data_IF_874612118562
#
_entry.id   IF_874612118562
#
_cell.length_a   1.000
_cell.length_b   1.000
_cell.length_c   1.000
_cell.angle_alpha   90.00
_cell.angle_beta   90.00
_cell.angle_gamma   90.00
#
_symmetry.space_group_name_H-M   'P 1'
#
loop_
_entity.id
_entity.type
_entity.pdbx_description
1 polymer ?
#
# COMPACT_ATOMS: atom_id res chain seq x y z
N UNK A 1 11.69 -0.04 -27.71
CA UNK A 1 11.12 0.51 -26.46
C UNK A 1 11.93 0.96 -25.08
N UNK A 2 11.74 2.60 -25.55
CA UNK A 2 12.49 3.47 -24.35
C UNK A 2 11.87 3.00 -22.77
N UNK A 3 12.30 2.77 -21.94
CA UNK A 3 12.05 2.79 -20.25
C UNK A 3 11.78 4.04 -20.06
N UNK A 4 11.18 5.18 -19.82
CA UNK A 4 11.13 6.24 -18.81
C UNK A 4 11.11 6.28 -17.83
N UNK A 5 12.33 6.55 -16.77
CA UNK A 5 12.12 6.17 -15.65
C UNK A 5 11.59 7.40 -15.05
N UNK A 6 10.36 8.12 -14.60
CA UNK A 6 10.16 8.95 -13.76
C UNK A 6 10.68 9.02 -12.15
N UNK A 7 11.63 9.81 -12.48
CA UNK A 7 12.19 10.62 -10.84
C UNK A 7 11.28 11.48 -10.32
N UNK A 8 10.72 11.47 -9.40
CA UNK A 8 10.07 12.28 -8.12
C UNK A 8 10.90 13.01 -7.93
N UNK A 9 11.25 13.85 -7.72
CA UNK A 9 11.96 15.34 -7.20
C UNK A 9 11.10 15.93 -6.06
N UNK A 10 11.41 15.76 -5.24
CA UNK A 10 10.93 16.78 -4.11
C UNK A 10 11.47 18.13 -3.80
N UNK A 11 10.89 18.77 -4.40
CA UNK A 11 11.61 20.17 -4.19
C UNK A 11 11.03 21.14 -2.93
N UNK A 12 11.88 20.86 -1.97
CA UNK A 12 11.66 21.94 -0.66
C UNK A 12 11.72 23.67 -1.34
N UNK A 13 10.24 24.40 -1.14
CA UNK A 13 10.39 25.75 -1.18
C UNK A 13 10.94 26.49 -0.12
N UNK A 14 11.93 27.10 0.01
CA UNK A 14 12.53 27.67 0.97
C UNK A 14 12.20 29.54 0.54
N UNK A 15 11.50 30.14 1.86
CA UNK A 15 11.56 31.49 1.43
C UNK A 15 12.67 32.65 1.98
N UNK A 16 12.84 33.17 1.19
CA UNK A 16 13.68 34.13 1.78
C UNK A 16 13.95 35.42 1.13
N UNK A 17 12.99 36.63 1.60
CA UNK A 17 13.57 37.80 1.04
C UNK A 17 14.69 38.80 1.08
N UNK A 18 14.79 39.97 0.40
CA UNK A 18 15.30 41.32 0.75
C UNK A 18 16.02 41.82 -1.00
N UNK A 19 15.47 43.21 -0.95
CA UNK A 19 15.48 43.92 -1.78
C UNK A 19 16.94 44.32 -1.83
N UNK A 20 16.90 45.48 -3.07
CA UNK A 20 17.34 46.72 -3.88
C UNK A 20 18.75 46.94 -4.33
N UNK A 21 18.22 47.66 -5.17
CA UNK A 21 19.02 49.29 -5.85
C UNK A 21 19.66 49.32 -7.08
N UNK A 22 19.45 49.71 -7.85
CA UNK A 22 19.95 50.65 -8.90
C UNK A 22 20.98 50.41 -10.01
N UNK A 23 20.22 51.01 -11.43
CA UNK A 23 21.00 52.09 -11.84
C UNK A 23 22.14 51.72 -13.19
N UNK A 24 21.66 51.99 -14.27
CA UNK A 24 22.33 52.75 -15.04
C UNK A 24 22.63 52.14 -16.12
N UNK A 25 22.37 52.64 -17.64
CA UNK A 25 23.53 52.90 -18.76
C UNK A 25 23.14 52.18 -20.31
N UNK A 26 22.47 53.23 -20.63
CA UNK A 26 22.28 53.31 -22.28
C UNK A 26 24.06 52.61 -23.23
N UNK A 27 23.56 51.91 -24.67
CA UNK A 27 23.67 52.55 -25.32
C UNK A 27 23.62 51.48 -26.66
N UNK A 28 23.27 52.26 -27.55
CA UNK A 28 22.67 51.59 -29.00
C UNK A 28 23.63 50.74 -30.07
N UNK A 29 23.32 50.08 -30.92
CA UNK A 29 23.49 50.11 -32.15
C UNK A 29 23.52 48.60 -32.93
N UNK A 30 22.83 48.88 -33.89
CA UNK A 30 22.74 48.19 -35.30
C UNK A 30 22.54 46.74 -35.64
N UNK A 31 21.29 46.22 -36.05
CA UNK A 31 21.27 45.99 -37.50
C UNK A 31 22.08 44.49 -37.94
N UNK A 32 20.85 43.25 -38.02
CA UNK A 32 20.71 42.75 -39.30
C UNK A 32 20.93 41.36 -39.10
N UNK A 33 19.74 40.63 -39.69
CA UNK A 33 19.05 39.37 -40.01
C UNK A 33 19.68 38.71 -39.96
N UNK A 34 19.82 37.25 -39.75
CA UNK A 34 19.55 35.88 -40.63
C UNK A 34 18.72 34.88 -39.52
N UNK A 35 17.58 34.58 -40.21
CA UNK A 35 16.88 33.66 -40.40
C UNK A 35 16.87 32.26 -40.46
N UNK A 36 17.02 31.68 -39.31
CA UNK A 36 17.40 30.07 -39.15
C UNK A 36 16.35 29.20 -38.41
N UNK A 37 15.47 28.55 -39.04
CA UNK A 37 14.09 27.91 -38.33
C UNK A 37 14.68 26.95 -37.42
N UNK A 38 14.56 27.21 -36.09
CA UNK A 38 14.74 25.61 -35.25
C UNK A 38 13.36 25.94 -34.76
N UNK A 39 12.64 24.52 -34.95
CA UNK A 39 11.97 24.33 -35.14
C UNK A 39 11.70 23.60 -33.15
N UNK A 40 11.23 24.31 -32.61
CA UNK A 40 11.03 23.80 -31.08
C UNK A 40 10.07 22.79 -31.06
N UNK A 41 10.26 21.26 -30.90
CA UNK A 41 9.61 20.24 -31.07
C UNK A 41 8.96 20.37 -29.64
N UNK A 42 7.48 21.30 -29.53
CA UNK A 42 6.73 20.66 -28.52
C UNK A 42 6.60 19.62 -28.55
N UNK A 43 6.94 18.87 -27.14
CA UNK A 43 6.95 17.72 -26.62
C UNK A 43 5.31 18.36 -26.26
N UNK A 44 4.11 17.59 -26.97
CA UNK A 44 3.16 17.79 -26.63
C UNK A 44 3.45 16.49 -25.24
N UNK A 45 3.30 16.73 -24.38
CA UNK A 45 2.76 15.84 -23.01
C UNK A 45 1.80 15.30 -24.05
N UNK A 46 0.89 14.28 -24.05
CA UNK A 46 0.04 13.45 -24.52
C UNK A 46 -0.33 13.07 -23.15
N UNK A 47 -1.01 13.92 -22.90
CA UNK A 47 -2.11 14.01 -21.82
C UNK A 47 -3.42 12.79 -22.36
N UNK A 48 -2.94 11.53 -22.39
CA UNK A 48 -3.95 10.41 -22.85
C UNK A 48 -4.52 10.43 -21.68
N UNK A 49 -5.90 9.83 -21.61
CA UNK A 49 -7.01 9.81 -20.78
C UNK A 49 -6.04 8.07 -20.43
N UNK A 50 -5.01 8.11 -19.16
CA UNK A 50 -4.90 6.30 -18.53
C UNK A 50 -6.36 5.94 -17.98
N UNK A 51 -6.42 4.52 -18.31
CA UNK A 51 -7.17 3.24 -17.86
C UNK A 51 -6.68 3.16 -16.55
N UNK A 52 -6.73 3.08 -15.11
CA UNK A 52 -6.53 2.88 -13.81
C UNK A 52 -7.72 1.86 -13.09
N UNK A 53 -7.39 0.27 -13.21
CA UNK A 53 -7.57 -0.25 -12.37
C UNK A 53 -7.54 -0.42 -10.99
N UNK A 54 -8.19 -0.38 -10.28
CA UNK A 54 -8.12 -0.49 -8.22
C UNK A 54 -9.01 -1.67 -8.45
N UNK A 55 -8.26 -2.82 -7.67
CA UNK A 55 -8.81 -4.05 -7.04
C UNK A 55 -8.79 -4.34 -5.33
N UNK A 56 -9.31 -4.33 -5.11
CA UNK A 56 -9.45 -4.37 -3.20
C UNK A 56 -9.71 -5.60 -2.80
N UNK A 57 -9.63 -6.66 -1.97
CA UNK A 57 -9.93 -7.92 -1.34
C UNK A 57 -11.06 -8.09 -1.25
N UNK A 58 -11.77 -7.23 -0.27
CA UNK A 58 -12.22 -7.48 0.79
C UNK A 58 -13.29 -6.10 1.69
N UNK A 59 -14.90 -6.47 2.16
CA UNK A 59 -15.13 -5.06 2.91
C UNK A 59 -15.08 -5.15 4.53
N UNK A 60 -14.85 -6.45 4.94
CA UNK A 60 -14.79 -6.89 6.59
C UNK A 60 -13.67 -5.91 7.23
N UNK A 61 -13.23 -5.37 6.56
CA UNK A 61 -12.14 -4.42 7.05
C UNK A 61 -12.35 -3.08 6.55
N UNK A 62 -12.72 -2.33 7.58
CA UNK A 62 -13.35 -0.92 6.50
C UNK A 62 -12.52 0.31 6.27
N UNK A 63 -11.24 0.08 6.56
CA UNK A 63 -10.35 1.20 6.19
C UNK A 63 -10.25 1.09 4.54
N UNK A 64 -10.57 0.07 3.55
CA UNK A 64 -10.31 -0.19 2.40
C UNK A 64 -11.68 0.44 1.78
N UNK A 65 -12.75 0.78 2.19
CA UNK A 65 -14.04 1.44 1.59
C UNK A 65 -13.47 2.94 1.72
N UNK A 66 -13.36 3.06 3.64
CA UNK A 66 -13.50 4.58 3.97
C UNK A 66 -12.65 5.24 3.88
N UNK A 67 -11.17 4.88 3.87
CA UNK A 67 -9.72 5.39 3.60
C UNK A 67 -9.02 5.20 2.59
N UNK A 68 -8.68 4.28 2.07
CA UNK A 68 -8.15 3.42 0.90
C UNK A 68 -8.26 4.06 -0.21
N UNK A 69 -9.81 3.80 -0.72
CA UNK A 69 -10.45 3.94 -1.96
C UNK A 69 -10.68 5.28 -2.18
N UNK A 70 -11.21 5.75 -1.22
CA UNK A 70 -11.77 7.79 -1.37
C UNK A 70 -9.96 8.15 -1.34
N UNK A 71 -9.00 8.01 -0.92
CA UNK A 71 -7.77 8.47 -0.83
C UNK A 71 -7.07 8.64 -2.07
N UNK A 72 -7.17 6.89 -2.90
CA UNK A 72 -6.67 6.36 -4.09
C UNK A 72 -7.52 7.43 -4.80
N UNK A 73 -8.72 7.74 -5.14
CA UNK A 73 -9.31 8.19 -5.88
C UNK A 73 -8.92 9.70 -5.87
N UNK A 74 -9.01 10.86 -4.83
CA UNK A 74 -8.32 12.07 -4.46
C UNK A 74 -6.76 12.02 -5.47
N UNK A 75 -6.25 11.10 -4.82
CA UNK A 75 -4.42 11.51 -5.12
C UNK A 75 -4.83 11.25 -6.83
N UNK A 76 -5.99 10.30 -7.45
CA UNK A 76 -5.06 10.69 -8.84
C UNK A 76 -6.06 11.36 -9.71
N UNK A 77 -7.29 12.20 -8.50
CA UNK A 77 -7.48 13.32 -9.41
C UNK A 77 -7.15 14.64 -9.70
N UNK A 78 -5.75 14.54 -8.25
CA UNK A 78 -4.87 15.39 -8.43
C UNK A 78 -3.81 15.84 -9.13
N UNK A 79 -3.01 14.09 -9.40
CA UNK A 79 -1.87 14.05 -9.86
C UNK A 79 -1.90 13.21 -11.37
N UNK A 80 -3.28 13.34 -12.00
CA UNK A 80 -3.73 12.80 -12.95
C UNK A 80 -4.89 13.03 -13.93
N UNK A 81 -5.07 14.82 -14.29
CA UNK A 81 -6.05 15.07 -14.79
C UNK A 81 -6.46 14.03 -16.36
N UNK A 82 -7.84 13.92 -16.11
CA UNK A 82 -8.70 13.03 -16.67
C UNK A 82 -8.11 11.33 -16.87
N UNK A 83 -7.67 10.94 -16.32
CA UNK A 83 -7.14 9.38 -15.61
C UNK A 83 -8.56 8.94 -14.96
N UNK A 84 -9.02 7.81 -15.70
CA UNK A 84 -10.41 6.53 -15.30
C UNK A 84 -10.16 5.91 -14.17
N UNK A 85 -10.96 5.23 -13.24
CA UNK A 85 -10.59 4.91 -12.50
C UNK A 85 -11.63 3.58 -13.16
N UNK A 86 -11.25 2.55 -12.62
CA UNK A 86 -12.51 1.24 -12.85
C UNK A 86 -11.83 0.73 -11.52
N UNK A 87 -13.21 0.38 -10.65
CA UNK A 87 -13.12 0.13 -9.18
C UNK A 87 -13.59 -1.12 -9.10
N UNK A 88 -13.11 -2.13 -8.33
CA UNK A 88 -13.11 -3.46 -8.52
C UNK A 88 -13.22 -3.81 -6.76
N UNK A 89 -14.06 -5.24 -5.82
CA UNK A 89 -13.72 -5.44 -5.10
C UNK A 89 -14.30 -7.18 -4.48
N UNK A 90 -13.46 -7.79 -4.37
CA UNK A 90 -13.54 -9.05 -4.40
C UNK A 90 -14.65 -9.24 -3.27
N UNK A 91 -15.25 -9.12 -2.39
CA UNK A 91 -15.48 -9.24 -1.18
C UNK A 91 -15.44 -10.89 -0.19
N UNK A 92 -13.63 -10.71 -0.52
CA UNK A 92 -13.34 -11.81 0.31
C UNK A 92 -13.14 -13.04 -0.55
N UNK A 93 -13.25 -13.01 -2.01
CA UNK A 93 -13.35 -14.45 -2.59
C UNK A 93 -12.05 -14.06 -4.23
N UNK A 94 -11.23 -15.28 -3.74
CA UNK A 94 -10.22 -14.86 -4.28
C UNK A 94 -10.89 -15.22 -6.22
N UNK A 95 -11.50 -16.37 -6.43
CA UNK A 95 -11.71 -16.65 -7.30
C UNK A 95 -12.78 -15.70 -8.53
N UNK A 96 -13.29 -14.41 -7.57
CA UNK A 96 -14.28 -13.31 -8.25
C UNK A 96 -12.92 -12.52 -8.21
N UNK A 97 -12.00 -12.31 -7.50
CA UNK A 97 -10.91 -10.97 -7.73
C UNK A 97 -10.44 -11.68 -8.89
N UNK A 98 -9.67 -12.75 -9.43
CA UNK A 98 -9.20 -13.12 -10.66
C UNK A 98 -10.03 -13.03 -11.50
N UNK A 99 -11.40 -12.74 -11.39
CA UNK A 99 -12.41 -12.74 -12.77
C UNK A 99 -12.79 -11.39 -12.88
N UNK A 100 -12.22 -10.47 -12.12
CA UNK A 100 -12.03 -9.14 -11.74
C UNK A 100 -10.81 -8.53 -12.39
N UNK A 101 -9.66 -9.18 -12.67
CA UNK A 101 -8.64 -8.67 -12.57
C UNK A 101 -8.68 -9.07 -14.56
N UNK A 102 -8.97 -10.00 -14.74
CA UNK A 102 -9.65 -9.86 -16.32
C UNK A 102 -10.62 -9.03 -17.14
N UNK A 103 -11.82 -8.76 -16.01
CA UNK A 103 -12.70 -8.09 -16.65
C UNK A 103 -12.04 -6.55 -16.61
N UNK A 104 -11.00 -5.90 -15.70
CA UNK A 104 -10.37 -5.12 -15.57
C UNK A 104 -9.51 -4.35 -17.22
N UNK A 105 -8.54 -5.93 -17.15
CA UNK A 105 -7.98 -5.82 -18.80
C UNK A 105 -8.91 -5.77 -20.27
N UNK A 106 -10.08 -6.22 -19.73
CA UNK A 106 -11.35 -6.54 -20.97
C UNK A 106 -11.53 -4.97 -21.16
N UNK A 107 -11.81 -4.15 -20.22
CA UNK A 107 -12.10 -2.78 -20.37
C UNK A 107 -10.94 -2.20 -20.58
N UNK A 108 -9.90 -2.27 -20.91
CA UNK A 108 -9.05 -1.55 -21.62
C UNK A 108 -7.74 -1.15 -20.15
N UNK A 109 -8.08 -1.69 -19.33
CA UNK A 109 -6.91 -1.14 -18.46
C UNK A 109 -5.60 -1.03 -18.77
N UNK A 110 -5.03 0.08 -18.19
CA UNK A 110 -3.64 0.30 -18.78
C UNK A 110 -2.98 0.43 -17.47
N UNK A 111 -2.92 0.37 -16.56
CA UNK A 111 -2.27 0.12 -15.44
C UNK A 111 -3.16 -0.35 -13.81
N UNK A 112 -2.97 -1.59 -13.57
CA UNK A 112 -3.68 -1.91 -12.59
C UNK A 112 -3.24 -1.91 -10.69
N UNK A 113 -4.04 -1.53 -10.24
CA UNK A 113 -3.61 -1.75 -8.58
C UNK A 113 -4.06 -2.69 -7.87
N UNK A 114 -3.61 -3.73 -7.50
CA UNK A 114 -4.10 -5.00 -6.92
C UNK A 114 -3.31 -5.09 -5.18
N UNK A 115 -4.67 -5.15 -4.38
CA UNK A 115 -4.09 -5.36 -3.24
C UNK A 115 -5.42 -6.71 -3.06
N UNK A 116 -4.11 -7.84 -2.93
CA UNK A 116 -4.25 -9.53 -2.93
C UNK A 116 -5.09 -9.59 -1.99
N UNK A 117 -6.54 -10.68 -2.79
CA UNK A 117 -7.29 -11.27 -1.45
C UNK A 117 -6.34 -12.28 -1.07
N UNK A 118 -5.31 -13.57 -1.71
CA UNK A 118 -4.69 -14.43 -1.41
C UNK A 118 -2.97 -13.99 -2.59
N UNK A 119 -2.34 -13.42 -2.15
CA UNK A 119 -1.11 -13.15 -2.34
C UNK A 119 -0.41 -14.24 -2.99
N UNK A 120 -0.65 -15.19 -3.44
CA UNK A 120 -0.15 -15.95 -4.46
C UNK A 120 -1.05 -16.60 -5.41
N UNK A 121 -2.02 -16.80 -5.48
CA UNK A 121 -2.79 -16.75 -6.55
C UNK A 121 -3.16 -15.95 -7.18
N UNK A 122 -3.06 -14.28 -7.10
CA UNK A 122 -2.85 -12.78 -7.45
C UNK A 122 -1.84 -13.14 -8.53
N UNK A 123 -0.86 -14.24 -8.51
CA UNK A 123 0.09 -13.88 -9.54
C UNK A 123 -0.08 -14.01 -11.00
N UNK A 124 -1.74 -14.97 -10.86
CA UNK A 124 -2.11 -15.65 -12.22
C UNK A 124 -2.69 -14.20 -12.91
N UNK A 125 -3.24 -13.22 -11.64
CA UNK A 125 -3.65 -11.56 -12.16
C UNK A 125 -2.41 -10.88 -13.19
N UNK A 126 -1.30 -11.09 -12.37
CA UNK A 126 0.14 -10.11 -12.87
C UNK A 126 0.27 -11.32 -14.23
N UNK A 127 0.23 -12.29 -14.21
CA UNK A 127 0.78 -12.94 -15.86
C UNK A 127 -0.01 -12.32 -16.48
N UNK A 128 -1.57 -12.45 -16.51
CA UNK A 128 -2.30 -11.84 -17.81
C UNK A 128 -2.20 -10.70 -17.82
N UNK A 129 -1.79 -10.02 -16.87
CA UNK A 129 -1.40 -8.16 -17.15
C UNK A 129 -0.50 -8.04 -17.95
N UNK A 130 1.15 -8.39 -17.72
CA UNK A 130 1.78 -8.88 -18.20
C UNK A 130 1.74 -9.39 -20.17
N UNK A 131 1.20 -10.34 -19.68
CA UNK A 131 0.81 -11.28 -21.61
C UNK A 131 0.34 -9.42 -22.16
N UNK A 132 -0.38 -8.61 -21.62
CA UNK A 132 -0.91 -7.50 -22.71
C UNK A 132 -0.15 -6.61 -22.42
N UNK A 133 0.95 -6.57 -22.00
CA UNK A 133 1.86 -5.04 -21.60
C UNK A 133 1.46 -4.01 -20.45
N UNK A 134 0.31 -4.38 -19.58
CA UNK A 134 0.00 -3.50 -19.13
C UNK A 134 0.63 -3.52 -17.29
N UNK A 135 0.99 -2.94 -16.42
CA UNK A 135 2.01 -3.28 -15.47
C UNK A 135 0.83 -3.11 -14.09
N UNK A 136 1.31 -3.93 -13.00
CA UNK A 136 0.87 -4.10 -12.04
C UNK A 136 1.55 -3.78 -10.74
N UNK A 137 0.82 -3.11 -9.93
CA UNK A 137 1.51 -2.25 -9.02
C UNK A 137 0.56 -3.13 -8.13
N UNK A 138 1.28 -3.56 -7.00
CA UNK A 138 1.13 -4.56 -5.65
C UNK A 138 0.80 -3.24 -4.61
N UNK A 139 -0.39 -3.27 -4.02
CA UNK A 139 -0.67 -2.43 -2.64
C UNK A 139 -1.16 -3.09 -1.78
N UNK A 140 -0.38 -2.67 -0.22
CA UNK A 140 -0.88 -3.22 1.06
C UNK A 140 -0.19 -4.98 0.75
N UNK A 141 -0.90 -5.47 0.21
CA UNK A 141 -0.51 -7.18 0.52
C UNK A 141 0.80 -7.36 -0.57
N UNK A 142 1.61 -7.79 -0.91
CA UNK A 142 2.59 -8.06 -1.39
C UNK A 142 2.38 -9.50 -2.32
N UNK A 143 2.22 -9.46 -3.83
CA UNK A 143 1.79 -10.21 -5.03
C UNK A 143 3.16 -11.30 -4.87
N UNK A 144 2.94 -12.33 -4.33
CA UNK A 144 3.90 -13.27 -4.40
C UNK A 144 4.35 -14.23 -5.66
N UNK A 145 5.67 -14.58 -6.07
CA UNK A 145 5.99 -15.42 -7.26
C UNK A 145 5.55 -14.38 -8.56
N UNK A 146 5.53 -13.14 -8.44
CA UNK A 146 4.84 -12.55 -9.79
C UNK A 146 5.94 -11.42 -9.59
N UNK A 147 6.66 -10.96 -10.87
CA UNK A 147 6.98 -9.56 -11.62
C UNK A 147 5.98 -8.26 -11.18
N UNK A 148 6.03 -7.54 -10.08
CA UNK A 148 5.08 -6.28 -10.26
C UNK A 148 5.80 -5.32 -10.17
N UNK A 149 5.14 -4.30 -11.01
CA UNK A 149 5.31 -3.19 -11.59
C UNK A 149 6.29 -2.43 -10.20
N UNK A 150 5.36 -2.24 -9.24
CA UNK A 150 5.76 -1.87 -8.10
C UNK A 150 5.08 -2.27 -7.41
N UNK A 151 5.76 -1.97 -5.50
CA UNK A 151 5.09 -2.54 -4.45
C UNK A 151 4.88 -1.17 -3.56
N UNK A 152 3.43 -0.92 -2.68
CA UNK A 152 3.28 -0.06 -1.65
C UNK A 152 3.23 -0.89 -0.53
N UNK A 153 3.41 -0.55 0.59
CA UNK A 153 2.90 -1.16 1.62
C UNK A 153 3.59 -0.23 3.02
N UNK A 154 3.47 -0.59 3.87
CA UNK A 154 4.04 -0.50 5.75
C UNK A 154 5.16 -1.12 5.86
N UNK A 155 5.92 -0.30 6.99
CA UNK A 155 7.08 -1.11 7.62
C UNK A 155 6.17 -2.56 8.54
N UNK A 156 5.37 -3.28 8.16
CA UNK A 156 4.80 -4.45 8.56
C UNK A 156 5.47 -4.80 10.18
N UNK A 157 6.66 -5.27 9.62
CA UNK A 157 7.40 -6.07 11.08
C UNK A 157 7.11 -4.41 12.21
N UNK A 158 7.64 -3.95 11.66
CA UNK A 158 7.65 -2.55 12.76
C UNK A 158 6.77 -2.17 13.57
N UNK A 159 5.55 -2.22 12.45
CA UNK A 159 4.10 -1.84 13.12
C UNK A 159 3.93 -3.13 14.04
N UNK A 160 4.40 -4.50 13.80
CA UNK A 160 4.28 -5.40 14.78
C UNK A 160 4.60 -5.29 16.26
N UNK A 161 6.13 -4.74 15.88
CA UNK A 161 6.92 -4.62 17.43
C UNK A 161 6.20 -3.33 17.98
N UNK A 162 5.75 -2.73 17.34
CA UNK A 162 5.06 -1.14 18.03
C UNK A 162 3.75 -1.95 18.69
N UNK A 163 2.67 -2.85 18.34
CA UNK A 163 1.94 -3.32 18.67
C UNK A 163 2.56 -3.82 19.97
N UNK A 164 3.31 -4.88 20.38
CA UNK A 164 3.75 -5.37 21.08
C UNK A 164 4.16 -4.74 22.26
N UNK A 165 5.20 -3.49 21.76
CA UNK A 165 5.23 -2.25 23.07
C UNK A 165 4.42 -2.00 23.58
N UNK A 166 3.42 -1.54 22.66
CA UNK A 166 2.22 -0.81 23.55
C UNK A 166 1.38 -2.09 24.66
N UNK A 167 1.27 -3.08 24.30
CA UNK A 167 1.03 -3.85 25.19
C UNK A 167 2.08 -4.52 26.75
N UNK A 168 3.46 -4.45 26.10
CA UNK A 168 4.57 -4.34 27.23
C UNK A 168 4.74 -3.61 27.72
N UNK A 169 3.89 -2.13 27.79
CA UNK A 169 4.65 -1.04 28.44
C UNK A 169 2.76 -1.53 29.31
N UNK A 170 1.53 -1.83 28.90
CA UNK A 170 0.09 -1.72 29.58
C UNK A 170 0.38 -3.11 30.93
N UNK A 171 1.19 -4.21 30.43
CA UNK A 171 1.59 -5.09 30.97
C UNK A 171 2.08 -4.96 32.80
N UNK A 172 3.23 -4.24 31.92
CA UNK A 172 4.06 -3.52 33.19
C UNK A 172 3.39 -2.56 34.00
N UNK A 173 2.87 -1.52 33.65
CA UNK A 173 1.81 -0.55 34.24
C UNK A 173 1.15 -1.49 35.36
N UNK A 174 0.17 -2.19 34.58
CA UNK A 174 -0.76 -3.12 35.54
C UNK A 174 0.11 -4.35 36.88
N UNK A 175 1.47 -4.59 36.96
CA UNK A 175 1.90 -5.27 37.67
C UNK A 175 2.22 -6.54 37.22
N UNK A 176 2.13 -6.64 36.12
CA UNK A 176 2.29 -8.36 35.56
C UNK A 176 3.47 -8.56 33.67
N UNK A 177 4.28 -8.12 33.98
CA UNK A 177 5.58 -7.81 33.06
C UNK A 177 5.82 -9.07 32.24
N UNK A 178 5.56 -10.38 32.68
CA UNK A 178 5.70 -11.40 32.10
C UNK A 178 4.57 -12.52 31.18
N UNK A 179 3.18 -12.15 31.29
CA UNK A 179 2.36 -12.42 30.93
C UNK A 179 1.57 -13.55 31.86
N UNK A 180 1.19 -14.66 30.99
CA UNK A 180 1.38 -15.27 29.55
C UNK A 180 0.28 -14.30 28.72
N UNK A 181 0.78 -13.92 27.66
CA UNK A 181 -0.54 -13.57 26.69
C UNK A 181 -1.22 -14.29 25.59
N UNK A 182 -2.50 -13.55 24.77
CA UNK A 182 -3.16 -14.30 23.84
C UNK A 182 -2.61 -14.04 22.85
N UNK A 183 -2.31 -14.38 21.97
CA UNK A 183 -2.10 -13.90 20.36
C UNK A 183 -2.95 -13.62 19.36
N UNK A 184 -3.52 -13.21 18.52
CA UNK A 184 -4.66 -13.08 17.57
C UNK A 184 -4.20 -12.58 16.24
N UNK A 185 -3.32 -13.11 15.49
CA UNK A 185 -2.62 -12.85 14.36
C UNK A 185 -3.80 -12.76 13.32
N UNK A 186 -2.96 -12.21 12.18
CA UNK A 186 -3.92 -12.01 10.95
C UNK A 186 -4.13 -13.56 9.47
N UNK A 187 -4.93 -13.09 8.64
CA UNK A 187 -4.61 -14.38 7.56
C UNK A 187 -2.99 -15.17 7.71
N UNK A 188 -2.89 -16.33 7.24
CA UNK A 188 -1.83 -16.68 6.70
C UNK A 188 -1.66 -16.57 4.91
N UNK A 189 -2.61 -16.27 4.70
CA UNK A 189 -2.41 -15.68 3.02
C UNK A 189 -2.08 -14.34 2.84
N UNK A 190 -2.14 -13.96 3.98
CA UNK A 190 -1.68 -12.21 3.68
C UNK A 190 0.23 -12.48 4.44
N UNK A 191 0.73 -12.45 3.68
CA UNK A 191 2.35 -12.23 4.11
C UNK A 191 2.35 -10.68 5.11
N UNK A 192 1.61 -9.62 5.09
CA UNK A 192 1.51 -8.72 6.40
C UNK A 192 1.30 -9.81 7.59
N UNK A 193 0.69 -10.28 7.61
CA UNK A 193 -0.19 -10.96 8.81
C UNK A 193 1.72 -11.84 9.35
N UNK A 194 2.30 -12.62 8.65
CA UNK A 194 3.39 -12.90 9.17
C UNK A 194 4.58 -11.68 9.24
N UNK A 195 4.54 -10.57 8.44
CA UNK A 195 5.62 -9.93 9.77
C UNK A 195 5.15 -9.39 10.73
N UNK A 196 3.76 -8.75 11.10
CA UNK A 196 3.28 -8.48 12.23
C UNK A 196 3.65 -9.38 13.24
N UNK A 197 3.10 -10.82 13.17
CA UNK A 197 3.70 -11.50 14.12
C UNK A 197 5.02 -11.59 14.37
N UNK A 198 6.13 -11.60 13.39
CA UNK A 198 7.66 -11.45 13.54
C UNK A 198 7.74 -10.25 14.35
N UNK A 199 7.97 -9.29 14.26
CA UNK A 199 7.88 -8.00 14.80
C UNK A 199 7.56 -7.93 16.43
N UNK A 200 5.99 -8.59 16.42
CA UNK A 200 5.51 -8.76 17.67
C UNK A 200 6.30 -10.17 18.21
N UNK A 201 6.75 -10.86 18.10
CA UNK A 201 7.12 -11.92 18.33
C UNK A 201 8.71 -11.48 18.83
N UNK A 202 9.57 -10.64 18.03
CA UNK A 202 11.01 -10.45 18.27
C UNK A 202 10.71 -9.45 19.49
N UNK A 203 9.73 -8.54 20.22
CA UNK A 203 9.74 -7.63 20.97
C UNK A 203 9.07 -8.70 22.11
N UNK A 204 8.06 -9.42 21.96
CA UNK A 204 8.18 -10.30 23.28
C UNK A 204 9.17 -11.22 23.85
N UNK A 205 9.94 -11.96 22.99
CA UNK A 205 11.20 -12.52 23.23
C UNK A 205 12.13 -11.88 24.08
N UNK A 206 12.59 -10.43 23.39
CA UNK A 206 13.29 -9.35 24.38
C UNK A 206 13.00 -8.94 25.40
N UNK A 207 11.26 -9.04 25.67
CA UNK A 207 11.26 -8.60 27.53
C UNK A 207 10.76 -9.81 28.18
N UNK A 208 11.00 -10.90 27.29
CA UNK A 208 10.62 -12.08 27.88
C UNK A 208 9.25 -12.46 28.81
N UNK A 209 8.33 -12.14 27.69
CA UNK A 209 6.71 -12.30 28.00
C UNK A 209 6.51 -13.71 27.25
N UNK A 210 5.74 -14.11 28.02
CA UNK A 210 5.31 -15.90 27.95
C UNK A 210 3.98 -15.44 26.65
N UNK A 211 4.29 -16.40 25.59
CA UNK A 211 2.94 -16.55 24.52
C UNK A 211 2.11 -17.62 25.02
N UNK A 212 1.09 -17.65 26.16
CA UNK A 212 0.17 -18.46 26.15
C UNK A 212 -0.46 -19.57 25.08
N UNK A 213 -1.09 -18.34 24.21
CA UNK A 213 -1.84 -19.09 23.22
C UNK A 213 -1.51 -18.29 22.10
N UNK A 214 -1.63 -18.81 20.21
CA UNK A 214 -1.49 -17.93 19.56
C UNK A 214 -2.52 -18.55 18.22
N UNK A 215 -2.99 -17.97 17.28
CA UNK A 215 -3.75 -18.23 16.81
C UNK A 215 -3.93 -17.53 15.39
N UNK A 216 -4.16 -18.02 14.08
CA UNK A 216 -3.40 -17.15 12.90
C UNK A 216 -5.49 -16.88 12.44
N UNK A 217 -5.88 -16.16 11.99
CA UNK A 217 -7.49 -15.79 12.06
C UNK A 217 -7.64 -15.52 10.10
N UNK A 218 -8.23 -16.89 9.72
CA UNK A 218 -8.70 -17.12 8.19
C UNK A 218 -9.32 -15.93 7.84
N UNK A 219 -8.86 -15.14 6.79
CA UNK A 219 -10.01 -14.35 6.44
C UNK A 219 -9.85 -13.05 6.76
N UNK A 220 -9.20 -12.95 7.88
CA UNK A 220 -9.28 -12.06 8.90
C UNK A 220 -10.50 -11.51 9.81
N UNK A 221 -11.56 -12.38 9.54
CA UNK A 221 -12.98 -12.04 9.97
C UNK A 221 -13.11 -12.19 11.57
N UNK A 222 -13.62 -10.92 12.11
CA UNK A 222 -13.96 -10.99 13.36
C UNK A 222 -14.64 -12.19 13.95
N UNK A 223 -15.51 -13.09 13.24
CA UNK A 223 -15.85 -13.84 13.38
C UNK A 223 -14.80 -15.13 13.91
N UNK A 224 -14.13 -15.28 13.51
CA UNK A 224 -12.87 -16.59 13.75
C UNK A 224 -11.99 -15.81 14.74
N UNK A 225 -11.31 -14.53 14.58
CA UNK A 225 -11.24 -13.94 15.74
C UNK A 225 -11.71 -13.72 17.30
N UNK A 226 -12.88 -14.05 16.93
CA UNK A 226 -14.20 -14.45 18.52
C UNK A 226 -13.80 -15.56 19.06
N UNK A 227 -13.94 -16.33 17.58
CA UNK A 227 -14.09 -17.96 18.02
C UNK A 227 -12.32 -18.25 18.64
N UNK A 228 -11.73 -17.90 18.38
CA UNK A 228 -9.78 -18.16 18.69
C UNK A 228 -10.11 -17.70 19.84
N UNK A 229 -10.38 -16.31 20.50
CA UNK A 229 -9.98 -15.40 21.98
C UNK A 229 -10.75 -16.77 22.68
N UNK A 230 -12.32 -16.82 22.02
CA UNK A 230 -13.35 -17.64 23.57
C UNK A 230 -12.42 -18.90 23.42
N UNK A 231 -11.57 -19.88 22.68
CA UNK A 231 -10.86 -20.77 22.69
C UNK A 231 -9.29 -20.56 23.79
N UNK A 232 -8.71 -19.67 23.63
CA UNK A 232 -7.98 -19.28 24.53
C UNK A 232 -8.17 -19.07 25.99
N UNK A 233 -9.12 -18.09 25.84
CA UNK A 233 -10.22 -17.47 27.36
C UNK A 233 -10.22 -19.48 28.07
N UNK A 234 -11.30 -20.19 27.26
CA UNK A 234 -11.40 -21.30 27.89
C UNK A 234 -10.20 -22.50 28.17
N UNK A 235 -9.21 -22.26 27.40
CA UNK A 235 -8.22 -23.07 27.39
C UNK A 235 -7.23 -22.42 29.14
N UNK A 236 -6.38 -21.50 28.99
CA UNK A 236 -6.34 -20.67 30.25
C UNK A 236 -7.02 -20.26 31.29
N UNK A 237 -8.22 -20.05 31.05
CA UNK A 237 -9.14 -19.60 32.16
C UNK A 237 -9.00 -18.12 32.23
N UNK A 238 -9.96 -17.46 32.88
CA UNK A 238 -10.04 -16.17 32.92
C UNK A 238 -9.34 -15.33 33.20
N UNK A 239 -8.69 -15.91 34.34
CA UNK A 239 -7.54 -15.31 35.02
C UNK A 239 -5.79 -16.09 35.11
N UNK A 240 -5.69 -16.42 33.81
CA UNK A 240 -4.77 -17.56 32.89
C UNK A 240 -4.39 -16.65 32.35
N UNK A 241 -4.45 -15.32 31.65
CA UNK A 241 -3.43 -14.53 30.55
C UNK A 241 -3.65 -13.24 31.62
N UNK A 242 -2.85 -12.14 30.69
CA UNK A 242 -2.31 -10.94 31.70
C UNK A 242 -2.75 -10.06 30.07
N UNK A 243 -3.35 -10.00 28.99
CA UNK A 243 -3.25 -9.73 27.95
C UNK A 243 -3.26 -10.46 26.45
#
# INVERSE_FOLDING_TARGET
>A
AAFALVAIAVVAAGCGGGSDTTSGGNTEGGSEESNEGGGGAEEESGGGSLKIALLLPENETPRYETNDKPAFYKAVEEQCSGCEISYFNAGGDVEKQASQGEAALTQGAEVMVVDPMDSKAAAAIVEKAHAQEVPVVSYDRLIENSEVGGYVSFDNERVGEQQAETLVKRLKEDGNPKGPIIMINGDPADPNAALFKKGAHNRFEKEGIEIGKEYDTRGWTAENAQKEAQQAITALGKDGFAG
#
